data_IF_165944116524
#
_entry.id   IF_165944116524
#
_cell.length_a   1.000
_cell.length_b   1.000
_cell.length_c   1.000
_cell.angle_alpha   90.00
_cell.angle_beta   90.00
_cell.angle_gamma   90.00
#
_symmetry.space_group_name_H-M   'P 1'
#
loop_
_entity.id
_entity.type
_entity.pdbx_description
1 polymer ?
#
# COMPACT_ATOMS: atom_id res chain seq x y z
N UNK A 1 -18.48 6.04 21.64
CA UNK A 1 -18.95 5.56 22.79
C UNK A 1 -20.55 4.42 22.19
N UNK A 2 -20.58 3.31 22.90
CA UNK A 2 -21.45 2.13 22.05
C UNK A 2 -22.75 2.78 22.57
N UNK A 3 -24.06 3.47 21.88
CA UNK A 3 -25.60 3.57 22.99
C UNK A 3 -25.67 2.32 23.13
N UNK A 4 -26.17 2.52 24.71
CA UNK A 4 -26.67 1.44 25.51
C UNK A 4 -28.02 0.40 24.90
N UNK A 5 -28.79 1.71 24.10
CA UNK A 5 -29.59 0.93 23.43
C UNK A 5 -29.27 -0.19 22.25
N UNK A 6 -28.22 -0.02 21.59
CA UNK A 6 -27.41 -1.02 20.63
C UNK A 6 -27.03 -2.13 20.55
N UNK A 7 -27.56 -2.83 21.79
CA UNK A 7 -26.89 -3.99 22.18
C UNK A 7 -27.80 -5.66 21.88
N UNK A 8 -27.20 -6.35 22.11
CA UNK A 8 -28.20 -8.09 21.42
C UNK A 8 -29.08 -8.11 22.99
N UNK A 9 -28.36 -7.70 24.29
CA UNK A 9 -28.91 -7.43 25.62
C UNK A 9 -30.00 -6.72 25.68
N UNK A 10 -29.70 -5.76 24.71
CA UNK A 10 -31.41 -4.52 25.00
C UNK A 10 -32.47 -4.89 23.99
N UNK A 11 -31.86 -5.65 23.02
CA UNK A 11 -33.11 -6.14 21.99
C UNK A 11 -33.53 -7.23 22.54
N UNK A 12 -33.27 -8.67 23.07
CA UNK A 12 -33.29 -9.67 23.93
C UNK A 12 -34.44 -8.75 25.10
N UNK A 13 -33.78 -8.01 25.87
CA UNK A 13 -34.91 -7.73 27.10
C UNK A 13 -36.35 -7.22 25.96
N UNK A 14 -36.16 -6.48 24.96
CA UNK A 14 -36.90 -5.34 24.51
C UNK A 14 -38.12 -6.86 23.46
N UNK A 15 -37.71 -7.97 23.45
CA UNK A 15 -38.72 -8.87 23.07
C UNK A 15 -39.22 -9.74 23.73
N UNK A 16 -38.46 -10.16 24.49
CA UNK A 16 -38.56 -10.99 25.60
C UNK A 16 -40.38 -11.03 26.30
N UNK A 17 -40.97 -12.18 26.38
CA UNK A 17 -42.32 -12.34 26.87
C UNK A 17 -43.24 -11.29 25.96
N UNK A 18 -42.76 -11.10 24.61
CA UNK A 18 -43.74 -10.63 23.35
C UNK A 18 -44.63 -11.77 22.97
N UNK A 19 -45.80 -11.27 21.90
CA UNK A 19 -45.74 -12.21 20.91
C UNK A 19 -44.99 -12.38 19.72
N UNK A 20 -44.10 -11.21 19.93
CA UNK A 20 -42.75 -11.27 18.68
C UNK A 20 -41.63 -12.14 19.33
N UNK A 21 -41.02 -13.03 18.15
CA UNK A 21 -39.45 -13.45 19.16
C UNK A 21 -38.59 -12.88 18.79
N UNK A 22 -37.26 -12.96 19.32
CA UNK A 22 -36.11 -12.33 19.16
C UNK A 22 -35.75 -12.59 17.57
N UNK A 23 -35.48 -11.22 16.59
CA UNK A 23 -35.09 -11.70 14.95
C UNK A 23 -33.81 -11.65 14.96
N UNK A 24 -33.59 -12.75 14.12
CA UNK A 24 -32.18 -13.14 13.71
C UNK A 24 -31.81 -12.11 13.06
N UNK A 25 -32.16 -11.64 12.01
CA UNK A 25 -31.41 -10.81 11.24
C UNK A 25 -31.38 -9.31 12.07
N UNK A 26 -31.94 -9.10 12.94
CA UNK A 26 -31.69 -7.67 13.96
C UNK A 26 -30.37 -8.21 14.71
N UNK A 27 -30.42 -9.46 15.59
CA UNK A 27 -29.31 -10.02 16.13
C UNK A 27 -27.85 -10.28 15.47
N UNK A 28 -28.01 -10.71 14.35
CA UNK A 28 -27.10 -10.46 13.35
C UNK A 28 -26.58 -8.95 13.10
N UNK A 29 -27.01 -8.34 12.77
CA UNK A 29 -27.17 -6.93 12.95
C UNK A 29 -26.42 -6.12 14.08
N UNK A 30 -26.67 -6.35 14.91
CA UNK A 30 -26.23 -6.08 16.14
C UNK A 30 -24.76 -6.70 16.83
N UNK A 31 -24.89 -7.64 16.52
CA UNK A 31 -23.85 -8.46 16.59
C UNK A 31 -22.26 -7.98 15.57
N UNK A 32 -22.56 -7.65 14.34
CA UNK A 32 -21.80 -7.19 13.23
C UNK A 32 -21.22 -5.42 13.80
N UNK A 33 -22.25 -5.09 14.28
CA UNK A 33 -21.96 -3.22 15.35
C UNK A 33 -20.89 -3.74 16.17
N UNK A 34 -21.27 -4.53 17.39
CA UNK A 34 -20.14 -5.07 18.25
C UNK A 34 -18.98 -5.32 17.60
N UNK A 35 -18.67 -5.87 16.53
CA UNK A 35 -17.88 -6.43 16.32
C UNK A 35 -16.96 -4.87 15.61
N UNK A 36 -17.63 -4.33 14.89
CA UNK A 36 -17.07 -3.28 14.12
C UNK A 36 -16.45 -2.15 14.98
N UNK A 37 -17.37 -1.92 16.14
CA UNK A 37 -17.18 -1.04 17.77
C UNK A 37 -15.41 -1.55 18.20
N UNK A 38 -14.89 -2.74 17.84
CA UNK A 38 -13.77 -3.02 18.69
C UNK A 38 -12.42 -3.08 17.58
N UNK A 39 -12.60 -1.70 15.92
CA UNK A 39 -12.27 -2.17 15.22
C UNK A 39 -11.39 -0.55 15.76
N UNK A 40 -9.70 -0.40 15.56
CA UNK A 40 -9.79 1.31 15.23
C UNK A 40 -10.04 1.88 15.05
N UNK A 41 -10.39 3.24 15.48
CA UNK A 41 -10.85 4.32 14.65
C UNK A 41 -10.55 4.84 13.70
N UNK A 42 -9.68 4.12 12.55
CA UNK A 42 -9.16 4.40 11.21
C UNK A 42 -10.19 4.68 10.01
N UNK A 43 -9.56 4.93 9.02
CA UNK A 43 -10.36 5.00 7.66
C UNK A 43 -11.41 3.96 7.57
N UNK A 44 -10.96 3.06 7.55
CA UNK A 44 -11.49 1.66 7.63
C UNK A 44 -12.59 1.35 8.70
N UNK A 45 -11.80 1.20 9.95
CA UNK A 45 -12.92 1.08 10.88
C UNK A 45 -14.14 1.76 11.00
N UNK A 46 -13.80 3.03 10.90
CA UNK A 46 -14.93 3.81 11.06
C UNK A 46 -15.72 3.10 9.60
N UNK A 47 -15.19 3.21 8.45
CA UNK A 47 -16.43 2.54 7.40
C UNK A 47 -17.15 1.37 7.89
N UNK A 48 -16.12 0.60 8.39
CA UNK A 48 -16.96 -0.60 8.64
C UNK A 48 -17.67 -0.20 9.82
N UNK A 49 -17.75 0.54 10.70
CA UNK A 49 -19.01 0.91 11.83
C UNK A 49 -20.16 1.54 11.00
N UNK A 50 -19.62 2.24 10.11
CA UNK A 50 -21.26 2.94 9.60
C UNK A 50 -21.85 2.36 8.74
N UNK A 51 -20.99 1.06 8.08
CA UNK A 51 -22.00 -0.08 7.38
C UNK A 51 -22.46 -0.85 8.09
N UNK A 52 -22.31 -1.32 9.37
CA UNK A 52 -22.66 -2.14 10.43
C UNK A 52 -23.73 -0.90 11.26
N UNK A 53 -23.88 -0.16 11.24
CA UNK A 53 -24.69 0.76 11.39
C UNK A 53 -26.29 0.56 10.63
N UNK A 54 -25.63 0.56 9.51
CA UNK A 54 -26.93 0.78 8.42
C UNK A 54 -27.34 -0.52 7.84
N UNK A 55 -27.03 -1.40 8.42
CA UNK A 55 -27.68 -3.20 8.51
C UNK A 55 -27.97 -3.39 9.79
N UNK A 56 -28.01 -2.05 10.54
CA UNK A 56 -29.17 -2.32 11.91
C UNK A 56 -30.66 -1.63 12.21
N UNK A 57 -30.63 -0.27 11.23
CA UNK A 57 -31.29 0.37 10.71
C UNK A 57 -32.21 -0.63 9.56
N UNK A 58 -31.60 -1.24 8.61
CA UNK A 58 -32.87 -1.74 7.99
C UNK A 58 -33.00 -3.16 8.63
N UNK A 59 -32.31 -3.75 9.18
CA UNK A 59 -32.53 -5.56 10.07
C UNK A 59 -34.15 -4.33 11.13
N UNK A 60 -34.00 -3.10 11.46
CA UNK A 60 -34.66 -2.70 12.57
C UNK A 60 -36.71 -2.32 11.29
N UNK A 61 -36.29 -1.52 10.37
CA UNK A 61 -37.23 -1.54 9.34
C UNK A 61 -38.01 -2.31 8.86
N UNK A 62 -37.20 -4.02 8.51
CA UNK A 62 -38.20 -4.75 8.14
C UNK A 62 -38.83 -5.62 9.41
N UNK A 63 -37.82 -5.73 10.42
CA UNK A 63 -38.66 -5.98 11.89
C UNK A 63 -40.10 -5.40 11.61
N UNK A 64 -40.37 -3.82 11.92
CA UNK A 64 -41.20 -3.65 12.15
C UNK A 64 -42.34 -3.68 11.06
N UNK A 65 -41.78 -3.31 10.09
CA UNK A 65 -42.91 -3.84 9.07
C UNK A 65 -43.66 -4.65 9.00
N UNK A 66 -42.38 -6.11 9.53
CA UNK A 66 -43.42 -7.60 9.28
C UNK A 66 -44.47 -7.45 10.97
N UNK A 67 -43.72 -7.08 11.79
CA UNK A 67 -44.60 -6.56 12.88
C UNK A 67 -46.14 -5.78 13.62
N UNK A 68 -45.85 -5.13 11.78
CA UNK A 68 -46.36 -3.39 12.12
C UNK A 68 -47.98 -3.44 12.92
N UNK A 69 -48.60 -4.73 13.19
CA UNK A 69 -50.22 -5.03 13.94
C UNK A 69 -49.88 -5.27 15.38
N UNK A 70 -48.58 -5.66 15.37
CA UNK A 70 -48.09 -6.10 17.00
C UNK A 70 -47.49 -5.46 17.64
N UNK A 71 -46.31 -4.48 16.87
CA UNK A 71 -45.64 -3.08 17.34
C UNK A 71 -46.70 -2.11 17.93
N UNK A 72 -47.72 -1.97 17.43
CA UNK A 72 -49.06 -0.85 17.02
C UNK A 72 -49.58 -1.32 18.36
N UNK A 73 -50.41 -2.61 18.61
CA UNK A 73 -50.76 -3.10 19.91
C UNK A 73 -50.02 -2.91 21.25
N UNK A 74 -48.26 -3.06 21.34
CA UNK A 74 -47.74 -3.02 22.56
C UNK A 74 -46.83 -1.69 22.24
N UNK A 75 -47.90 -0.98 22.97
CA UNK A 75 -47.05 0.52 23.12
C UNK A 75 -45.31 0.41 23.48
N UNK A 76 -44.78 -0.47 24.51
CA UNK A 76 -43.72 -0.87 24.98
C UNK A 76 -42.91 -1.34 23.93
N UNK A 77 -42.85 -2.10 23.01
CA UNK A 77 -42.39 -2.57 21.87
C UNK A 77 -42.10 -1.48 21.14
N UNK A 78 -42.96 -0.26 20.27
CA UNK A 78 -43.00 0.30 20.00
C UNK A 78 -41.71 1.94 20.48
N UNK A 79 -42.29 1.78 21.27
CA UNK A 79 -41.12 3.02 22.06
C UNK A 79 -39.95 2.38 21.83
N UNK A 80 -39.78 1.16 22.37
CA UNK A 80 -38.32 0.30 21.94
C UNK A 80 -37.96 0.15 20.88
N UNK A 81 -38.37 0.13 20.24
CA UNK A 81 -38.16 0.16 18.47
C UNK A 81 -37.47 1.84 18.09
N UNK A 82 -38.56 2.63 18.52
CA UNK A 82 -38.11 4.20 18.40
C UNK A 82 -37.10 4.59 19.04
N UNK A 83 -36.48 4.20 19.89
CA UNK A 83 -35.38 4.32 20.75
C UNK A 83 -34.12 3.55 20.46
N UNK A 84 -34.76 2.64 20.01
CA UNK A 84 -33.14 1.75 19.28
C UNK A 84 -32.71 2.85 17.51
N UNK A 85 -34.31 3.21 16.85
CA UNK A 85 -33.50 3.53 15.81
C UNK A 85 -33.34 5.26 15.90
N UNK A 86 -33.31 5.94 16.52
CA UNK A 86 -32.92 6.91 17.84
C UNK A 86 -31.07 7.17 17.82
N UNK A 87 -31.18 5.38 18.56
CA UNK A 87 -29.65 5.53 18.76
C UNK A 87 -28.94 4.89 17.58
N UNK A 88 -29.35 4.64 16.70
CA UNK A 88 -28.39 4.30 15.44
C UNK A 88 -28.23 5.45 14.49
N UNK A 89 -29.11 6.43 14.56
CA UNK A 89 -29.37 7.97 14.05
C UNK A 89 -28.08 8.47 14.89
N UNK A 90 -27.77 8.63 15.75
CA UNK A 90 -27.07 9.41 17.10
C UNK A 90 -25.65 8.80 16.65
N UNK A 91 -25.79 7.45 16.68
CA UNK A 91 -24.40 6.42 16.39
C UNK A 91 -24.03 6.83 15.20
N UNK A 92 -24.68 7.20 14.32
CA UNK A 92 -24.26 7.34 12.71
C UNK A 92 -23.84 9.13 12.53
N UNK A 93 -24.31 9.60 13.11
CA UNK A 93 -23.90 11.14 13.35
C UNK A 93 -22.48 11.14 13.67
N UNK A 94 -22.06 10.75 15.40
CA UNK A 94 -21.22 10.16 16.17
C UNK A 94 -20.20 9.95 14.81
N UNK A 95 -20.30 9.37 14.43
CA UNK A 95 -19.39 7.97 13.08
C UNK A 95 -18.92 9.04 12.16
N UNK A 96 -19.64 10.03 11.02
CA UNK A 96 -19.16 10.63 10.47
C UNK A 96 -18.84 11.87 10.75
N UNK A 97 -18.77 12.39 11.90
CA UNK A 97 -18.29 13.39 12.61
C UNK A 97 -16.92 13.29 13.01
N UNK A 98 -16.53 11.89 12.94
CA UNK A 98 -15.31 10.85 13.56
C UNK A 98 -15.10 10.93 12.33
N UNK A 99 -15.02 10.90 11.19
CA UNK A 99 -14.81 10.69 9.83
C UNK A 99 -14.44 12.19 9.09
N UNK A 100 -15.20 12.89 9.56
CA UNK A 100 -14.71 14.37 9.37
C UNK A 100 -13.52 14.74 9.99
N UNK A 101 -13.51 14.25 11.38
CA UNK A 101 -12.23 14.69 12.13
C UNK A 101 -11.48 14.25 12.32
N UNK A 102 -11.43 12.86 11.12
CA UNK A 102 -10.02 12.19 10.55
C UNK A 102 -9.38 12.90 9.73
N UNK A 103 -10.85 13.37 8.40
CA UNK A 103 -10.28 14.16 7.62
C UNK A 103 -9.39 15.30 7.63
N UNK A 104 -10.05 16.22 8.33
CA UNK A 104 -9.49 17.21 8.76
C UNK A 104 -8.46 17.07 9.34
N UNK A 105 -8.15 16.13 10.37
CA UNK A 105 -6.91 16.18 10.83
C UNK A 105 -5.77 15.34 9.96
N UNK A 106 -6.20 14.56 9.13
CA UNK A 106 -4.99 13.87 7.95
C UNK A 106 -4.92 15.69 7.02
N UNK A 107 -6.01 16.46 6.89
CA UNK A 107 -5.44 17.53 5.69
C UNK A 107 -4.89 18.30 6.14
N UNK A 108 -5.08 18.91 7.89
CA UNK A 108 -4.00 19.34 8.81
C UNK A 108 -2.86 18.80 8.95
N UNK A 109 -2.25 17.33 9.02
CA UNK A 109 -1.36 16.91 9.32
C UNK A 109 -0.24 17.23 7.93
N UNK A 110 -1.22 17.52 6.97
CA UNK A 110 -0.66 17.26 5.44
C UNK A 110 -0.41 18.51 4.83
N UNK A 111 -1.17 19.77 6.14
CA UNK A 111 -0.64 21.00 5.69
C UNK A 111 0.16 21.77 6.69
N UNK A 112 0.74 20.59 7.58
CA UNK A 112 1.96 21.12 8.55
C UNK A 112 3.04 20.15 8.34
N UNK A 113 2.87 19.23 7.48
CA UNK A 113 3.91 18.92 6.54
C UNK A 113 4.25 20.55 5.86
N UNK A 114 5.33 20.85 5.43
CA UNK A 114 5.27 21.93 4.30
C UNK A 114 4.86 21.90 3.40
N UNK A 115 3.78 22.70 3.12
CA UNK A 115 3.02 22.97 1.74
C UNK A 115 3.83 23.00 0.61
N UNK A 116 4.35 21.85 0.53
CA UNK A 116 5.20 21.06 -0.91
C UNK A 116 5.05 22.29 -2.14
N UNK A 117 3.66 21.61 -1.84
CA UNK A 117 2.97 21.69 -4.01
C UNK A 117 2.22 23.12 -4.38
N UNK A 118 2.58 23.96 -3.56
CA UNK A 118 1.84 25.55 -4.19
C UNK A 118 3.34 26.51 -4.46
N UNK A 119 4.73 25.64 -4.32
CA UNK A 119 5.84 26.51 -4.30
C UNK A 119 6.82 26.07 -5.18
N UNK A 120 7.34 26.91 -6.49
CA UNK A 120 8.58 26.42 -7.53
C UNK A 120 7.76 25.29 -8.37
N UNK A 121 7.72 25.58 -9.63
CA UNK A 121 7.11 24.97 -11.06
C UNK A 121 8.66 24.63 -11.21
N UNK A 122 9.20 23.35 -10.33
CA UNK A 122 10.50 22.96 -10.54
C UNK A 122 10.44 21.48 -11.04
N UNK A 123 11.33 21.26 -11.90
CA UNK A 123 11.50 20.13 -12.46
C UNK A 123 11.69 19.07 -11.99
N UNK A 124 11.66 18.69 -10.51
CA UNK A 124 10.99 17.46 -9.57
C UNK A 124 9.62 17.51 -9.38
N UNK A 125 8.87 18.29 -9.57
CA UNK A 125 7.50 17.43 -9.73
C UNK A 125 7.64 16.46 -10.77
N UNK A 126 8.51 16.02 -11.56
CA UNK A 126 8.42 15.45 -12.75
C UNK A 126 8.80 13.71 -12.60
N UNK A 127 9.53 14.15 -11.33
CA UNK A 127 10.52 13.02 -11.01
C UNK A 127 10.32 12.55 -9.37
N UNK A 128 11.04 13.43 -8.31
CA UNK A 128 10.93 12.62 -7.09
C UNK A 128 9.33 12.51 -6.39
N UNK A 129 8.55 13.73 -6.87
CA UNK A 129 7.20 13.98 -6.70
C UNK A 129 6.14 12.96 -7.21
N UNK A 130 6.41 12.39 -8.52
CA UNK A 130 5.85 11.13 -8.89
C UNK A 130 5.49 9.91 -7.86
N UNK A 131 6.79 9.51 -7.48
CA UNK A 131 7.15 8.39 -6.70
C UNK A 131 5.87 8.35 -5.85
N UNK A 132 5.41 9.06 -5.21
CA UNK A 132 4.31 8.63 -4.14
C UNK A 132 3.06 9.00 -4.34
N UNK A 133 2.86 9.78 -5.55
CA UNK A 133 1.50 9.37 -6.07
C UNK A 133 1.58 8.27 -6.96
N UNK A 134 2.56 7.63 -7.22
CA UNK A 134 2.45 6.32 -8.18
C UNK A 134 2.39 5.09 -7.12
N UNK A 135 2.69 5.04 -5.83
CA UNK A 135 2.37 4.22 -4.41
C UNK A 135 0.81 4.44 -4.29
N UNK A 136 0.07 5.81 -3.86
CA UNK A 136 -1.15 6.38 -3.83
C UNK A 136 -2.15 5.75 -4.94
N UNK A 137 -1.70 5.72 -5.96
CA UNK A 137 -2.36 4.60 -7.27
C UNK A 137 -3.00 3.54 -7.35
N UNK A 138 -0.94 2.75 -6.44
CA UNK A 138 -1.19 1.31 -6.39
C UNK A 138 -1.75 1.11 -4.94
N UNK A 139 -2.25 2.24 -4.30
CA UNK A 139 -3.30 1.86 -2.90
C UNK A 139 -4.67 1.87 -3.17
N UNK A 140 -5.02 2.01 -4.53
CA UNK A 140 -6.38 2.36 -4.97
C UNK A 140 -7.04 3.64 -4.99
N UNK A 141 -6.05 4.80 -4.67
CA UNK A 141 -6.38 6.23 -4.93
C UNK A 141 -6.07 6.71 -6.15
N UNK A 142 -7.66 7.07 -6.97
CA UNK A 142 -6.92 7.26 -8.30
C UNK A 142 -6.47 8.86 -8.11
N UNK A 143 -5.90 8.95 -9.25
CA UNK A 143 -4.91 10.37 -9.52
C UNK A 143 -5.29 11.23 -10.93
N UNK A 144 -5.07 12.31 -10.90
CA UNK A 144 -5.07 13.29 -12.47
C UNK A 144 -4.39 12.84 -12.87
N UNK A 145 -3.88 12.54 -14.40
CA UNK A 145 -2.81 12.64 -14.99
C UNK A 145 -2.54 13.73 -16.61
N UNK A 146 -1.93 13.61 -16.77
CA UNK A 146 -1.50 14.54 -18.00
C UNK A 146 -0.81 14.16 -18.95
N UNK A 147 -0.33 13.99 -19.77
CA UNK A 147 0.72 13.36 -21.04
C UNK A 147 0.78 14.78 -21.97
N UNK A 148 2.32 14.09 -22.11
CA UNK A 148 2.87 15.84 -22.96
C UNK A 148 3.64 14.52 -24.19
N UNK A 149 3.40 14.54 -25.69
CA UNK A 149 4.11 14.11 -26.30
C UNK A 149 4.43 14.53 -27.66
N UNK A 150 5.71 14.25 -27.81
CA UNK A 150 6.52 15.32 -29.22
C UNK A 150 7.22 13.62 -30.03
N UNK A 151 6.65 13.59 -30.98
CA UNK A 151 6.71 12.27 -31.86
C UNK A 151 7.23 11.43 -30.80
N UNK A 152 8.13 10.58 -30.51
CA UNK A 152 8.36 9.52 -29.77
C UNK A 152 8.70 9.34 -27.89
N UNK A 153 8.67 11.00 -28.20
CA UNK A 153 8.79 11.26 -26.14
C UNK A 153 7.47 11.49 -25.73
N UNK A 154 7.69 10.65 -24.77
CA UNK A 154 6.35 11.23 -23.51
C UNK A 154 6.54 11.50 -22.05
N UNK A 155 6.03 12.94 -21.90
CA UNK A 155 6.48 13.09 -20.25
C UNK A 155 4.84 13.10 -19.47
N UNK A 156 5.17 12.15 -18.44
CA UNK A 156 3.99 11.52 -17.97
C UNK A 156 3.60 13.15 -16.59
N UNK A 157 2.34 13.24 -15.99
CA UNK A 157 1.97 14.43 -14.77
C UNK A 157 1.04 13.69 -14.13
N UNK A 158 1.53 13.21 -12.74
CA UNK A 158 0.30 12.72 -11.74
C UNK A 158 -0.09 13.67 -10.70
N UNK A 159 -0.56 14.28 -10.74
CA UNK A 159 -2.04 14.89 -9.35
C UNK A 159 -2.88 14.31 -8.66
N UNK A 160 -3.15 14.98 -7.70
CA UNK A 160 -4.11 14.71 -6.79
C UNK A 160 -5.39 15.88 -6.90
N UNK A 161 -5.02 16.99 -7.44
CA UNK A 161 -5.79 17.64 -8.20
C UNK A 161 -5.53 17.98 -9.40
N UNK A 162 -7.15 18.41 -10.13
CA UNK A 162 -6.97 18.90 -11.65
C UNK A 162 -5.56 19.50 -11.74
N UNK A 163 -5.02 19.23 -13.34
CA UNK A 163 -3.88 19.66 -13.01
C UNK A 163 -3.81 21.04 -13.97
N UNK A 164 -3.02 22.32 -13.30
CA UNK A 164 -3.53 23.09 -14.32
C UNK A 164 -2.69 23.86 -15.39
N UNK A 165 -3.15 24.30 -16.49
CA UNK A 165 -2.31 24.95 -17.43
C UNK A 165 -0.83 25.06 -17.52
N UNK A 166 -0.78 26.18 -16.63
CA UNK A 166 0.83 26.27 -16.30
C UNK A 166 1.78 25.20 -16.36
N UNK A 167 1.63 23.76 -15.73
CA UNK A 167 2.43 22.89 -15.40
C UNK A 167 2.48 22.40 -16.92
N UNK A 168 1.78 22.47 -17.86
CA UNK A 168 2.17 22.53 -19.57
C UNK A 168 3.05 22.52 -19.85
N UNK A 169 4.08 24.08 -19.47
CA UNK A 169 5.22 24.77 -20.19
C UNK A 169 5.99 24.22 -19.44
N UNK A 170 5.91 23.62 -18.45
CA UNK A 170 6.87 22.77 -17.64
C UNK A 170 7.46 20.88 -18.39
N UNK A 171 6.73 20.68 -18.29
CA UNK A 171 6.34 19.38 -19.45
C UNK A 171 6.75 19.27 -20.89
N UNK A 172 6.34 20.61 -21.72
CA UNK A 172 7.10 20.58 -22.50
C UNK A 172 8.44 21.65 -23.01
N UNK A 173 8.93 22.02 -21.77
CA UNK A 173 10.51 22.10 -21.42
C UNK A 173 11.35 20.92 -21.39
N UNK A 174 10.67 20.09 -20.50
CA UNK A 174 11.48 18.65 -20.93
C UNK A 174 11.42 17.68 -21.88
N UNK A 175 10.72 17.95 -22.95
CA UNK A 175 10.94 17.38 -23.64
C UNK A 175 12.14 17.86 -25.10
N UNK A 176 13.29 17.08 -24.95
CA UNK A 176 13.83 17.28 -25.39
C UNK A 176 14.02 17.35 -27.17
N UNK A 177 12.82 17.10 -27.85
CA UNK A 177 12.68 16.98 -29.22
C UNK A 177 11.17 18.29 -29.19
N UNK A 178 11.96 19.01 -30.08
CA UNK A 178 11.33 20.42 -30.35
C UNK A 178 10.43 19.80 -32.16
N UNK A 179 9.57 19.69 -31.45
CA UNK A 179 8.12 19.22 -32.32
C UNK A 179 6.86 19.38 -32.18
N UNK A 180 6.00 19.27 -32.75
CA UNK A 180 4.35 19.25 -32.63
C UNK A 180 3.79 18.24 -31.41
N UNK A 181 3.45 19.24 -30.28
CA UNK A 181 3.53 18.86 -28.86
C UNK A 181 1.61 18.52 -29.13
N UNK A 182 1.89 17.08 -28.90
CA UNK A 182 -0.04 17.13 -28.63
C UNK A 182 0.19 16.52 -26.93
N UNK A 183 -1.07 16.95 -26.01
CA UNK A 183 -1.43 17.03 -25.16
C UNK A 183 -2.44 16.19 -24.77
N UNK A 184 -2.74 15.57 -23.65
CA UNK A 184 -3.38 14.80 -23.25
C UNK A 184 -4.05 14.15 -21.90
N UNK A 185 -5.27 14.59 -21.51
CA UNK A 185 -5.76 14.32 -20.23
C UNK A 185 -6.23 13.55 -19.61
N UNK A 186 -6.13 12.94 -18.65
CA UNK A 186 -6.89 11.46 -18.06
C UNK A 186 -6.88 11.83 -16.64
N UNK A 187 -7.08 9.99 -16.19
CA UNK A 187 -7.03 9.63 -14.98
C UNK A 187 -6.20 8.37 -14.90
N UNK A 188 -5.52 8.11 -13.97
CA UNK A 188 -4.53 7.08 -13.46
C UNK A 188 -4.82 6.55 -12.30
N UNK A 189 -6.00 4.99 -12.18
CA UNK A 189 -6.39 4.37 -11.35
C UNK A 189 -5.80 2.82 -11.44
N UNK A 190 -5.85 2.03 -10.53
CA UNK A 190 -5.06 0.50 -10.46
C UNK A 190 -6.48 -0.43 -10.79
N UNK A 191 -5.94 -1.02 -12.09
CA UNK A 191 -7.08 -2.33 -12.46
C UNK A 191 -6.03 -3.73 -12.83
N UNK A 192 -6.99 -4.64 -12.17
CA UNK A 192 -6.10 -6.16 -12.10
C UNK A 192 -4.61 -5.97 -11.61
N UNK A 193 -4.00 -5.29 -11.32
CA UNK A 193 -3.03 -4.91 -10.76
C UNK A 193 -1.72 -3.99 -11.54
N UNK A 194 -2.33 -3.66 -12.58
CA UNK A 194 -1.63 -2.98 -13.42
C UNK A 194 -2.04 -1.14 -13.06
N UNK A 195 -1.41 -0.31 -13.29
CA UNK A 195 -1.31 1.03 -13.11
C UNK A 195 -2.04 1.34 -14.82
N UNK A 196 -3.44 1.62 -14.57
CA UNK A 196 -3.65 2.09 -16.06
C UNK A 196 -4.70 3.75 -15.96
N UNK A 197 -3.92 3.85 -16.97
CA UNK A 197 -3.94 5.49 -17.60
C UNK A 197 -5.39 5.12 -18.19
N UNK A 198 -6.77 5.92 -18.39
CA UNK A 198 -7.83 6.16 -19.00
C UNK A 198 -7.68 7.22 -19.48
N UNK A 199 -7.35 7.57 -21.09
CA UNK A 199 -7.23 8.90 -21.61
C UNK A 199 -8.46 8.90 -23.02
N UNK A 200 -8.41 9.98 -23.22
CA UNK A 200 -9.66 10.34 -24.44
C UNK A 200 -8.48 9.76 -25.74
N UNK A 201 -8.83 9.20 -26.57
CA UNK A 201 -8.15 8.54 -27.81
C UNK A 201 -7.07 8.47 -27.81
N UNK A 202 -6.66 7.07 -26.83
CA UNK A 202 -5.18 6.86 -26.55
C UNK A 202 -4.93 6.27 -28.13
N UNK A 203 -3.76 7.01 -28.46
CA UNK A 203 -2.84 6.35 -29.73
C UNK A 203 -2.53 5.07 -29.25
N UNK A 204 -2.18 3.66 -30.61
CA UNK A 204 -1.64 2.26 -30.61
C UNK A 204 -0.27 2.40 -29.73
N UNK A 205 -0.29 1.74 -29.16
CA UNK A 205 1.43 1.70 -28.12
C UNK A 205 2.16 2.51 -27.39
N UNK A 206 0.62 3.39 -26.89
CA UNK A 206 1.22 4.27 -25.61
C UNK A 206 1.37 3.73 -24.30
N UNK A 207 0.81 2.80 -23.75
CA UNK A 207 1.32 1.68 -22.95
C UNK A 207 2.43 1.66 -22.82
N UNK A 208 3.61 1.27 -23.75
CA UNK A 208 5.24 0.83 -23.87
C UNK A 208 5.77 2.76 -23.51
N UNK A 209 4.93 3.40 -24.05
CA UNK A 209 6.05 4.97 -24.04
C UNK A 209 5.22 5.28 -22.98
N UNK A 210 4.42 5.73 -22.00
CA UNK A 210 3.99 6.19 -20.86
C UNK A 210 4.90 5.05 -20.13
N UNK A 211 5.33 3.81 -19.96
CA UNK A 211 5.90 2.99 -19.04
C UNK A 211 7.52 3.38 -19.15
N UNK A 212 8.42 3.95 -20.43
CA UNK A 212 9.28 4.48 -20.79
C UNK A 212 9.19 5.96 -20.19
N UNK A 213 8.76 6.48 -20.07
CA UNK A 213 8.12 8.11 -19.45
C UNK A 213 8.58 7.95 -18.25
N UNK A 214 8.08 6.84 -17.17
CA UNK A 214 7.55 6.65 -16.44
C UNK A 214 9.02 5.80 -15.71
N UNK A 215 9.94 5.15 -16.48
CA UNK A 215 11.03 4.56 -16.03
C UNK A 215 12.12 5.57 -15.72
N UNK A 216 12.12 6.73 -16.73
CA UNK A 216 12.83 7.41 -16.94
C UNK A 216 12.93 8.89 -16.38
N UNK A 217 11.54 9.14 -15.91
CA UNK A 217 11.50 10.25 -14.66
C UNK A 217 11.26 9.64 -13.44
N UNK A 218 11.35 8.41 -13.25
CA UNK A 218 10.69 8.09 -11.63
C UNK A 218 11.85 7.25 -11.01
N UNK A 219 12.39 6.33 -12.41
CA UNK A 219 13.38 5.47 -12.16
C UNK A 219 12.20 3.74 -12.06
N UNK A 220 11.51 3.75 -12.01
CA UNK A 220 10.68 3.06 -11.60
C UNK A 220 10.03 2.34 -12.80
N UNK A 221 10.02 0.94 -12.60
CA UNK A 221 9.31 -0.14 -13.41
C UNK A 221 7.98 0.07 -13.05
N UNK A 222 7.10 -0.25 -13.77
CA UNK A 222 5.83 0.23 -13.37
C UNK A 222 4.86 -0.54 -14.77
N UNK A 223 4.13 -1.57 -14.12
CA UNK A 223 3.35 -1.94 -15.31
C UNK A 223 1.97 -1.11 -15.44
N UNK A 224 2.03 -0.73 -16.56
CA UNK A 224 1.25 -0.04 -17.18
C UNK A 224 0.23 -0.26 -18.13
N UNK A 225 -1.14 -0.19 -18.38
CA UNK A 225 -2.08 -0.44 -19.36
C UNK A 225 -2.77 1.03 -19.33
N UNK A 226 -2.99 1.28 -20.60
CA UNK A 226 -3.78 2.45 -21.23
C UNK A 226 -5.49 1.84 -21.82
N UNK A 227 -6.01 2.75 -21.72
CA UNK A 227 -7.84 2.09 -22.02
C UNK A 227 -8.50 3.48 -22.03
N UNK A 228 -9.44 3.72 -23.23
CA UNK A 228 -9.97 4.70 -23.70
C UNK A 228 -11.09 4.74 -22.37
N UNK A 229 -12.26 5.50 -22.77
CA UNK A 229 -13.06 5.61 -21.44
C UNK A 229 -14.34 4.89 -22.04
N UNK A 230 -14.18 4.20 -22.70
CA UNK A 230 -15.55 3.43 -23.26
C UNK A 230 -15.14 1.57 -23.01
N UNK A 231 -14.24 2.07 -22.45
CA UNK A 231 -13.83 0.04 -22.41
C UNK A 231 -12.15 -0.65 -22.86
N UNK A 232 -12.10 0.12 -24.40
CA UNK A 232 -11.51 -0.58 -24.98
C UNK A 232 -10.26 -0.61 -24.59
N UNK A 233 -9.33 -2.07 -24.38
CA UNK A 233 -8.11 -2.13 -24.05
C UNK A 233 -7.51 -2.27 -25.17
N UNK A 234 -6.55 -1.66 -25.23
CA UNK A 234 -5.10 -1.57 -26.37
C UNK A 234 -3.97 -2.45 -25.73
N UNK A 235 -4.40 -3.84 -25.74
CA UNK A 235 -3.62 -4.94 -25.44
C UNK A 235 -2.48 -5.60 -26.44
N UNK A 236 -1.35 -4.65 -26.17
CA UNK A 236 -0.44 -4.90 -27.32
C UNK A 236 0.46 -5.89 -25.71
N UNK A 237 -0.41 -7.41 -26.46
CA UNK A 237 0.44 -8.51 -25.94
C UNK A 237 1.87 -9.13 -26.50
N UNK A 238 2.49 -9.43 -26.12
CA UNK A 238 4.14 -10.09 -26.25
C UNK A 238 4.68 -10.27 -24.71
N UNK A 239 3.84 -11.48 -24.01
CA UNK A 239 4.98 -12.49 -23.54
C UNK A 239 5.55 -12.90 -23.95
N UNK A 240 7.35 -12.85 -24.23
CA UNK A 240 7.79 -14.21 -25.11
C UNK A 240 8.93 -13.94 -23.65
N UNK A 241 9.03 -15.34 -22.77
CA UNK A 241 9.99 -15.91 -22.20
C UNK A 241 11.38 -16.07 -23.12
N UNK A 242 12.51 -15.69 -22.81
CA UNK A 242 13.87 -16.07 -23.18
C UNK A 242 14.76 -16.58 -22.31
N UNK A 243 14.87 -17.63 -22.26
CA UNK A 243 15.94 -18.12 -21.35
C UNK A 243 17.22 -18.40 -22.67
N UNK A 244 18.45 -18.14 -22.21
CA UNK A 244 19.82 -18.82 -22.33
C UNK A 244 20.45 -17.78 -23.86
N UNK A 245 21.65 -17.65 -23.64
CA UNK A 245 22.25 -16.99 -23.90
C UNK A 245 23.92 -17.65 -24.23
N UNK A 246 24.26 -18.24 -25.26
CA UNK A 246 25.84 -18.80 -25.39
C UNK A 246 26.27 -18.04 -26.12
N UNK A 247 27.47 -17.39 -26.02
CA UNK A 247 28.91 -17.19 -26.89
C UNK A 247 28.77 -17.23 -28.20
N UNK A 248 29.47 -16.86 -29.24
CA UNK A 248 30.79 -16.01 -29.14
C UNK A 248 31.23 -15.41 -30.47
N UNK A 249 32.18 -13.99 -31.31
CA UNK A 249 32.08 -13.29 -31.07
C UNK A 249 32.63 -12.49 -32.31
N UNK A 250 32.52 -11.16 -32.85
CA UNK A 250 33.73 -10.95 -33.55
C UNK A 250 33.76 -8.75 -33.37
N UNK A 251 34.92 -9.02 -33.19
CA UNK A 251 35.39 -7.22 -32.54
C UNK A 251 35.50 -6.57 -33.36
N UNK A 252 35.00 -4.97 -32.88
CA UNK A 252 36.36 -4.07 -32.77
C UNK A 252 35.57 -2.44 -33.19
N UNK A 253 36.02 -1.45 -32.16
CA UNK A 253 36.00 -0.54 -32.19
C UNK A 253 36.50 0.48 -30.45
N UNK A 254 37.20 1.13 -30.73
CA UNK A 254 37.85 1.26 -29.05
C UNK A 254 37.56 2.84 -28.71
N UNK A 255 36.35 2.85 -28.62
CA UNK A 255 35.93 4.61 -27.69
C UNK A 255 34.42 4.24 -27.14
N UNK A 256 34.26 3.40 -25.67
CA UNK A 256 33.27 2.88 -24.84
C UNK A 256 33.26 2.62 -24.05
N UNK A 257 34.07 2.50 -23.04
CA UNK A 257 34.48 2.29 -22.05
C UNK A 257 33.48 2.24 -20.79
N UNK A 258 33.01 3.64 -20.49
CA UNK A 258 32.42 3.91 -19.66
C UNK A 258 30.86 3.84 -19.57
N UNK A 259 30.36 3.97 -20.40
CA UNK A 259 28.38 3.76 -20.76
C UNK A 259 28.22 2.66 -20.53
N UNK A 260 28.83 1.46 -20.48
CA UNK A 260 28.22 0.26 -20.46
C UNK A 260 28.30 -0.37 -18.99
N UNK A 261 29.36 -0.02 -17.93
CA UNK A 261 29.66 -0.41 -17.17
C UNK A 261 28.63 0.59 -16.20
N UNK A 262 28.35 1.44 -16.40
CA UNK A 262 27.07 2.44 -15.76
C UNK A 262 25.89 1.36 -15.88
N UNK A 263 25.44 0.91 -16.79
CA UNK A 263 24.20 0.04 -16.71
C UNK A 263 24.09 -1.31 -16.27
N UNK A 264 25.16 -2.00 -15.90
CA UNK A 264 25.94 -3.43 -15.55
C UNK A 264 25.47 -2.77 -13.63
N UNK A 265 25.93 -1.73 -13.19
CA UNK A 265 26.11 -1.42 -11.99
C UNK A 265 24.47 -0.87 -11.56
N UNK A 266 23.81 -0.18 -12.68
CA UNK A 266 22.22 0.14 -12.14
C UNK A 266 21.39 -0.84 -12.24
N UNK A 267 21.85 -2.41 -12.91
CA UNK A 267 20.98 -3.45 -12.69
C UNK A 267 21.22 -4.26 -11.76
N UNK A 268 22.29 -4.24 -11.08
CA UNK A 268 22.87 -4.40 -10.01
C UNK A 268 22.20 -4.19 -8.84
N UNK A 269 21.67 -3.23 -8.61
CA UNK A 269 21.18 -2.14 -7.73
C UNK A 269 19.98 -2.91 -7.81
N UNK A 270 19.20 -2.59 -8.51
CA UNK A 270 17.57 -3.03 -8.71
C UNK A 270 17.47 -4.68 -8.47
N UNK A 271 18.57 -5.81 -8.80
CA UNK A 271 18.68 -6.58 -8.40
C UNK A 271 18.73 -6.57 -6.95
N UNK A 272 19.49 -6.34 -6.31
CA UNK A 272 20.00 -6.24 -4.88
C UNK A 272 18.82 -5.61 -4.35
N UNK A 273 18.01 -4.41 -4.54
CA UNK A 273 16.85 -4.36 -3.75
C UNK A 273 15.69 -5.43 -3.72
N UNK A 274 15.79 -6.13 -5.06
CA UNK A 274 14.42 -7.02 -5.46
C UNK A 274 14.71 -8.15 -4.43
N UNK A 275 16.29 -8.34 -4.19
CA UNK A 275 16.42 -9.98 -3.61
C UNK A 275 16.39 -9.53 -2.09
N UNK A 276 16.60 -7.99 -1.66
CA UNK A 276 16.58 -7.82 -0.37
C UNK A 276 14.85 -7.65 0.21
N UNK A 277 14.22 -7.34 -0.59
CA UNK A 277 12.94 -7.46 -0.28
C UNK A 277 12.26 -9.10 -0.57
N UNK A 278 12.50 -10.18 -1.22
CA UNK A 278 11.95 -11.24 -1.21
C UNK A 278 12.65 -11.83 0.38
N UNK A 279 14.38 -11.41 0.74
CA UNK A 279 14.31 -11.57 1.87
C UNK A 279 13.62 -11.47 2.88
N UNK A 280 13.51 -10.40 3.36
CA UNK A 280 12.22 -9.55 4.18
C UNK A 280 11.32 -10.26 4.26
N UNK A 281 10.31 -10.68 2.96
CA UNK A 281 9.24 -11.48 2.47
C UNK A 281 9.50 -12.68 3.34
N UNK A 282 10.31 -13.48 3.40
CA UNK A 282 10.94 -14.64 3.82
C UNK A 282 11.07 -14.70 5.45
N UNK A 283 11.86 -14.10 5.57
CA UNK A 283 11.55 -13.54 7.31
C UNK A 283 10.65 -13.66 7.94
N UNK A 284 9.72 -12.27 7.07
CA UNK A 284 8.30 -12.47 8.19
C UNK A 284 7.76 -13.23 7.99
N UNK A 285 7.30 -14.27 7.07
CA UNK A 285 6.60 -15.17 6.71
C UNK A 285 7.31 -16.44 7.74
N UNK A 286 8.67 -16.82 8.20
CA UNK A 286 9.52 -17.46 9.13
C UNK A 286 9.07 -17.04 10.59
N UNK A 287 8.88 -15.78 10.99
CA UNK A 287 8.70 -15.53 12.00
C UNK A 287 7.15 -15.41 12.29
N UNK A 288 6.16 -15.11 11.39
CA UNK A 288 5.00 -15.34 11.91
C UNK A 288 4.37 -16.91 11.97
N UNK A 289 5.12 -17.83 11.41
CA UNK A 289 4.83 -19.55 11.79
C UNK A 289 5.63 -19.14 12.88
N UNK A 290 6.78 -19.13 13.46
CA UNK A 290 6.88 -19.52 14.73
C UNK A 290 5.84 -18.64 15.62
N UNK A 291 5.60 -17.47 15.56
CA UNK A 291 4.89 -17.14 16.38
C UNK A 291 3.49 -17.56 16.72
N UNK A 292 3.08 -18.19 15.55
CA UNK A 292 1.74 -18.81 15.61
C UNK A 292 2.20 -20.77 16.40
N UNK A 293 3.31 -20.92 16.01
CA UNK A 293 3.90 -22.32 16.67
C UNK A 293 3.88 -22.11 18.26
N UNK A 294 4.46 -21.20 18.47
CA UNK A 294 4.77 -20.78 20.00
C UNK A 294 3.46 -20.65 20.55
N UNK A 295 2.34 -19.51 19.81
CA UNK A 295 1.04 -19.26 20.62
C UNK A 295 0.27 -20.96 20.33
N UNK A 296 0.15 -21.46 19.86
CA UNK A 296 -0.03 -22.72 19.49
C UNK A 296 0.17 -23.47 20.87
N UNK A 297 1.72 -24.12 21.17
CA UNK A 297 1.92 -24.72 22.75
C UNK A 297 1.28 -23.64 24.17
N UNK A 298 1.20 -22.55 23.90
CA UNK A 298 0.71 -21.67 24.91
C UNK A 298 -0.75 -21.91 25.30
N UNK A 299 -1.77 -22.46 24.24
CA UNK A 299 -2.71 -22.26 24.68
C UNK A 299 -3.50 -22.76 26.20
N UNK A 300 -2.66 -23.75 26.63
CA UNK A 300 -2.70 -24.16 27.27
C UNK A 300 -2.02 -23.62 29.17
N UNK A 301 -1.25 -22.81 29.06
CA UNK A 301 -0.43 -22.21 30.12
C UNK A 301 -0.39 -20.42 29.53
N UNK A 302 -1.54 -19.35 30.16
CA UNK A 302 -2.04 -18.23 29.74
C UNK A 302 -0.68 -17.20 30.78
N UNK A 303 0.16 -17.96 31.71
CA UNK A 303 1.03 -17.64 32.37
C UNK A 303 2.07 -17.10 30.97
N UNK A 304 2.55 -17.87 29.93
CA UNK A 304 4.22 -18.04 29.65
C UNK A 304 2.88 -17.12 28.02
N UNK A 305 1.95 -16.99 27.81
CA UNK A 305 1.57 -16.56 26.37
C UNK A 305 2.24 -15.27 26.34
N UNK A 306 1.40 -14.26 27.06
CA UNK A 306 2.43 -13.13 27.20
C UNK A 306 3.92 -12.45 26.88
N UNK A 307 4.50 -12.99 27.85
CA UNK A 307 6.20 -13.10 27.88
C UNK A 307 6.61 -13.46 26.40
N UNK A 308 6.04 -14.54 26.21
CA UNK A 308 6.30 -15.10 24.46
C UNK A 308 6.09 -14.35 23.26
N UNK A 309 4.70 -14.16 23.26
CA UNK A 309 4.70 -13.00 22.47
C UNK A 309 5.58 -11.50 22.08
N UNK A 310 5.59 -11.34 23.59
CA UNK A 310 6.42 -10.00 23.74
C UNK A 310 7.68 -10.38 23.06
N UNK A 311 8.12 -11.31 23.48
CA UNK A 311 9.43 -11.40 22.28
C UNK A 311 9.49 -11.60 21.28
N UNK A 312 8.57 -12.39 20.64
CA UNK A 312 8.54 -12.83 18.90
C UNK A 312 8.48 -11.38 18.47
N UNK A 313 7.32 -10.54 19.07
CA UNK A 313 6.99 -9.50 18.09
C UNK A 313 8.03 -7.98 18.52
N UNK A 314 9.53 -8.58 19.29
CA UNK A 314 10.67 -7.68 19.82
C UNK A 314 11.48 -8.19 18.22
N UNK A 315 11.21 -9.09 17.54
CA UNK A 315 11.63 -9.77 16.42
C UNK A 315 11.11 -9.00 15.34
N UNK A 316 9.98 -8.90 14.94
CA UNK A 316 9.56 -8.08 13.95
C UNK A 316 10.10 -6.56 14.27
N UNK A 317 9.94 -5.76 15.28
CA UNK A 317 10.80 -4.66 15.55
C UNK A 317 12.12 -4.38 15.11
N UNK A 318 12.88 -5.65 15.41
CA UNK A 318 13.89 -5.40 14.88
C UNK A 318 14.53 -5.59 13.35
N UNK A 319 13.32 -6.61 12.70
CA UNK A 319 13.24 -6.41 11.46
C UNK A 319 12.87 -5.30 10.68
N UNK A 320 11.70 -4.59 11.09
CA UNK A 320 11.15 -3.51 10.65
C UNK A 320 12.74 -2.40 10.92
N UNK A 321 13.26 -2.02 11.68
CA UNK A 321 14.32 -1.19 11.50
C UNK A 321 15.74 -1.86 11.05
N UNK A 322 15.65 -3.22 10.59
CA UNK A 322 16.80 -3.38 9.27
C UNK A 322 15.88 -3.06 7.94
N UNK A 323 14.64 -2.92 7.94
CA UNK A 323 14.14 -2.80 6.76
C UNK A 323 14.47 -1.36 5.76
N UNK A 324 14.09 -0.58 6.05
CA UNK A 324 13.80 0.77 6.09
C UNK A 324 15.46 1.66 5.64
N UNK A 325 16.49 1.32 6.42
CA UNK A 325 17.44 2.01 6.27
C UNK A 325 18.23 1.57 4.88
N UNK A 326 18.24 0.35 4.53
CA UNK A 326 19.03 -0.38 3.82
C UNK A 326 18.16 -0.26 2.19
N UNK A 327 16.67 -0.22 1.91
CA UNK A 327 16.07 0.03 1.02
C UNK A 327 16.03 1.82 0.51
N UNK A 328 16.26 2.36 1.49
CA UNK A 328 15.95 4.08 1.37
C UNK A 328 17.63 3.95 0.06
N UNK A 329 18.65 3.95 0.76
CA UNK A 329 20.06 3.87 0.57
C UNK A 329 20.17 3.27 -0.92
N UNK A 330 19.88 2.12 -1.07
CA UNK A 330 19.67 1.45 -2.71
C UNK A 330 18.71 2.57 -3.65
N UNK A 331 17.30 2.15 -2.58
CA UNK A 331 16.82 3.89 -3.86
C UNK A 331 17.86 5.11 -4.03
N UNK A 332 17.56 5.56 -2.97
CA UNK A 332 18.73 7.08 -3.58
C UNK A 332 19.72 6.55 -4.42
N UNK A 333 20.57 5.51 -4.34
CA UNK A 333 21.30 4.66 -4.98
C UNK A 333 21.02 4.69 -6.88
N UNK A 334 19.80 4.31 -6.80
CA UNK A 334 19.13 3.85 -8.40
C UNK A 334 18.90 5.08 -9.24
N UNK A 335 18.73 6.24 -7.83
CA UNK A 335 17.81 7.55 -8.58
C UNK A 335 19.28 8.72 -8.22
N UNK A 336 20.49 8.60 -8.02
CA UNK A 336 21.41 9.41 -8.00
C UNK A 336 21.60 9.96 -9.37
N UNK A 337 21.47 11.24 -9.80
CA UNK A 337 22.51 11.47 -10.76
C UNK A 337 23.64 11.96 -11.60
N UNK A 338 24.50 11.37 -10.30
CA UNK A 338 26.04 11.37 -10.68
C UNK A 338 26.69 10.46 -10.47
N UNK A 339 27.62 9.78 -10.88
CA UNK A 339 28.75 8.75 -10.51
C UNK A 339 29.06 8.55 -9.36
N UNK A 340 29.57 9.72 -8.97
CA UNK A 340 30.16 10.18 -7.34
C UNK A 340 29.36 9.89 -6.82
N UNK A 341 28.33 10.24 -6.75
CA UNK A 341 27.22 10.49 -5.92
C UNK A 341 26.44 8.77 -5.66
N UNK A 342 26.40 8.41 -6.75
CA UNK A 342 25.74 6.61 -6.93
C UNK A 342 27.13 6.06 -5.85
N UNK A 343 28.61 6.30 -6.30
CA UNK A 343 29.36 5.50 -5.27
C UNK A 343 29.71 5.79 -4.09
N UNK A 344 29.01 7.21 -3.60
CA UNK A 344 29.18 7.62 -2.04
C UNK A 344 27.79 6.65 -1.49
N UNK A 345 26.63 6.48 -2.30
CA UNK A 345 25.34 5.95 -1.81
C UNK A 345 26.59 3.97 -1.68
N UNK A 346 26.80 3.84 -2.52
CA UNK A 346 27.63 2.56 -2.37
C UNK A 346 28.14 1.77 -1.43
N UNK A 347 29.06 2.97 -0.89
CA UNK A 347 29.63 2.92 0.06
C UNK A 347 28.57 2.68 1.49
N UNK A 348 27.82 3.95 1.54
CA UNK A 348 26.95 3.92 2.63
C UNK A 348 26.03 2.50 2.64
N UNK A 349 25.55 1.79 1.52
CA UNK A 349 24.83 0.96 1.35
C UNK A 349 25.48 -0.63 1.95
N UNK A 350 26.96 -0.33 1.78
CA UNK A 350 27.99 -1.22 2.38
C UNK A 350 28.38 -1.23 3.65
N UNK A 351 27.99 -0.48 3.89
CA UNK A 351 28.74 -0.04 5.09
C UNK A 351 26.85 -0.11 6.51
N UNK A 352 26.12 0.04 5.77
CA UNK A 352 24.88 -0.78 6.48
C UNK A 352 25.02 -1.96 6.77
N UNK A 353 25.03 -2.19 5.46
CA UNK A 353 25.32 -4.18 5.37
C UNK A 353 25.94 -4.83 6.27
N UNK A 354 27.49 -4.32 6.35
CA UNK A 354 28.42 -4.45 7.23
C UNK A 354 28.08 -4.36 9.04
N UNK A 355 27.02 -3.40 9.41
CA UNK A 355 26.58 -3.72 10.59
C UNK A 355 25.14 -4.28 11.32
N UNK A 356 24.77 -4.62 9.64
CA UNK A 356 23.56 -5.88 9.75
C UNK A 356 24.11 -7.24 10.00
N UNK A 357 25.57 -7.67 9.08
CA UNK A 357 25.98 -8.82 9.10
C UNK A 357 26.54 -8.58 10.94
N UNK A 358 27.25 -7.31 11.15
CA UNK A 358 27.51 -7.46 12.76
C UNK A 358 26.47 -7.91 13.93
N UNK A 359 25.59 -7.10 13.30
CA UNK A 359 24.13 -7.62 13.99
C UNK A 359 23.70 -9.11 14.13
N UNK A 360 23.47 -9.61 13.09
CA UNK A 360 22.75 -10.46 12.64
C UNK A 360 24.05 -11.71 13.61
N UNK A 361 25.05 -11.54 13.11
CA UNK A 361 26.48 -12.49 14.14
C UNK A 361 26.17 -12.55 15.37
N UNK A 362 25.84 -10.59 15.92
CA UNK A 362 26.06 -10.81 17.65
C UNK A 362 24.72 -11.38 18.34
N UNK A 363 23.31 -11.08 17.81
CA UNK A 363 22.38 -11.07 18.50
C UNK A 363 21.67 -12.74 18.71
N UNK A 364 21.92 -12.65 20.45
CA UNK A 364 21.52 -13.94 20.57
C UNK A 364 20.12 -14.40 20.37
N UNK A 365 18.98 -13.38 20.30
CA UNK A 365 17.38 -13.53 19.98
C UNK A 365 17.40 -14.51 18.40
N UNK A 366 18.10 -13.78 17.45
CA UNK A 366 18.49 -14.51 16.05
C UNK A 366 19.08 -15.92 16.37
N UNK A 367 19.92 -16.51 17.10
CA UNK A 367 20.80 -17.44 17.24
C UNK A 367 19.46 -18.53 17.90
N UNK A 368 18.84 -17.50 18.95
CA UNK A 368 17.55 -18.69 19.39
C UNK A 368 16.52 -19.26 19.00
N UNK A 369 16.21 -18.27 17.63
CA UNK A 369 15.07 -18.64 16.52
C UNK A 369 15.51 -19.76 16.11
N UNK A 370 16.73 -19.48 15.51
CA UNK A 370 17.58 -20.83 14.91
C UNK A 370 17.18 -22.19 15.54
N UNK A 371 17.52 -22.10 16.77
CA UNK A 371 17.41 -23.34 18.06
C UNK A 371 16.38 -23.51 18.55
N UNK A 372 15.30 -22.89 18.15
CA UNK A 372 13.76 -23.07 19.02
C UNK A 372 13.21 -24.26 18.70
N UNK A 373 12.33 -24.60 19.49
CA UNK A 373 12.15 -26.15 19.75
C UNK A 373 10.63 -26.78 18.76
N UNK A 374 10.08 -25.41 18.73
CA UNK A 374 8.50 -25.27 17.62
C UNK A 374 8.67 -25.81 16.11
N UNK A 375 9.31 -24.92 15.42
CA UNK A 375 9.84 -24.86 14.36
C UNK A 375 11.27 -25.02 13.77
N UNK A 376 11.55 -25.99 12.99
CA UNK A 376 12.67 -25.71 12.08
C UNK A 376 13.16 -24.26 11.15
N UNK A 377 13.87 -23.26 11.74
CA UNK A 377 13.95 -22.60 11.00
C UNK A 377 15.46 -22.12 10.93
N UNK A 378 16.18 -21.51 10.09
CA UNK A 378 17.61 -21.42 9.53
C UNK A 378 17.57 -19.89 9.61
N UNK A 379 16.58 -19.08 10.19
CA UNK A 379 16.61 -18.05 9.74
C UNK A 379 18.09 -16.86 9.66
N UNK A 380 18.60 -17.46 10.40
CA UNK A 380 20.05 -16.34 10.91
C UNK A 380 21.10 -16.76 9.82
N UNK A 381 20.94 -18.19 9.60
CA UNK A 381 21.81 -18.71 8.58
C UNK A 381 21.73 -17.87 6.91
N UNK A 382 20.26 -18.02 6.89
CA UNK A 382 19.58 -17.40 5.37
C UNK A 382 19.86 -16.22 5.59
N UNK A 383 19.37 -15.56 6.49
CA UNK A 383 19.69 -13.67 6.70
C UNK A 383 21.25 -13.34 6.75
N UNK A 384 22.45 -14.07 6.87
CA UNK A 384 23.56 -13.75 7.16
C UNK A 384 24.16 -14.04 5.77
N UNK A 385 23.75 -14.95 4.85
CA UNK A 385 24.34 -15.58 3.66
C UNK A 385 23.55 -14.36 2.13
N UNK A 386 22.51 -14.32 2.77
CA UNK A 386 21.90 -13.51 2.13
C UNK A 386 22.09 -11.86 2.04
N UNK A 387 22.69 -11.18 3.00
CA UNK A 387 23.19 -10.25 3.38
C UNK A 387 24.54 -10.16 2.95
N UNK A 388 25.33 -10.95 2.61
CA UNK A 388 26.81 -11.41 2.40
C UNK A 388 26.72 -11.47 0.45
N UNK A 389 25.53 -12.12 -0.15
CA UNK A 389 25.81 -11.99 -1.63
C UNK A 389 25.32 -10.63 -1.72
N UNK A 390 24.65 -10.02 -0.94
CA UNK A 390 23.86 -8.49 -1.19
C UNK A 390 25.62 -7.60 -1.49
N UNK A 391 26.20 -7.67 -0.46
CA UNK A 391 27.45 -7.03 -0.16
C UNK A 391 28.44 -7.30 -1.23
N UNK A 392 28.56 -8.65 -1.67
CA UNK A 392 29.21 -9.00 -2.56
C UNK A 392 29.14 -8.44 -4.32
N UNK A 393 27.47 -8.18 -4.38
CA UNK A 393 26.74 -7.91 -5.48
C UNK A 393 26.99 -6.27 -5.58
N UNK A 394 27.33 -5.67 -4.49
CA UNK A 394 27.38 -4.14 -4.33
C UNK A 394 29.06 -4.04 -4.55
N UNK A 395 30.03 -4.86 -4.52
CA UNK A 395 31.36 -4.90 -4.95
C UNK A 395 31.30 -4.88 -6.59
#
# INVERSE_FOLDING_TARGET
>A
MADKTLTEAAWKSLTKGKAVTADADVLKALALLARADKLKPDATGLAQQRDALAAVDKALATFEKANAKTAKADKALQAGLSDMSGGVERSRKAVEQQIRDLATSTAKAKAAAPDEDEGDDTPDILTTRMVPLLRQVRAGTPAHTKLVLSGKEVVVLLSRKPISPARRTLMVEQLEQKGSVKVIDGTCVLDNKFITFVLDNPASGLAKKISAALLKQTGLRVPVRVRGPDGDIDEDDDDEEAVGAKDKPQATSTTSQQATVDKGRFVNHAKSRLAWEKVRQKLQADLKSLESAVLGYCKGQPDLAGPATAKVRKLDTILVELDESLMDILDKALNAQTDQKRLDLHEESRAVLARYIRFVKSDPLLAGVDQNPFVPLKTREFLLASLQALDKSLA
#
